data_IF_601406192733
#
_entry.id   IF_601406192733
#
_cell.length_a   1.000
_cell.length_b   1.000
_cell.length_c   1.000
_cell.angle_alpha   90.00
_cell.angle_beta   90.00
_cell.angle_gamma   90.00
#
_symmetry.space_group_name_H-M   'P 1'
#
loop_
_entity.id
_entity.type
_entity.pdbx_description
1 polymer ?
#
# COMPACT_ATOMS: atom_id res chain seq x y z
N UNK A 1 -17.69 7.84 13.34
CA UNK A 1 -16.90 6.74 13.37
C UNK A 1 -16.93 5.65 14.85
N UNK A 2 -17.38 4.62 15.07
CA UNK A 2 -17.36 4.37 16.20
C UNK A 2 -15.91 3.69 16.32
N UNK A 3 -15.60 4.35 17.72
CA UNK A 3 -14.73 3.88 18.57
C UNK A 3 -14.27 2.24 18.25
N UNK A 4 -13.32 2.13 17.74
CA UNK A 4 -12.60 0.66 17.85
C UNK A 4 -12.69 -0.31 18.85
N UNK A 5 -13.44 -2.00 19.08
CA UNK A 5 -13.74 -2.22 20.15
C UNK A 5 -12.23 -2.58 20.87
N UNK A 6 -11.27 -2.80 20.48
CA UNK A 6 -9.89 -2.51 21.09
C UNK A 6 -9.49 -1.37 22.00
N UNK A 7 -9.75 -0.45 21.77
CA UNK A 7 -9.63 0.83 22.12
C UNK A 7 -9.97 1.37 23.98
N UNK A 8 -11.14 -0.01 24.20
CA UNK A 8 -11.61 0.66 25.65
C UNK A 8 -11.61 -0.62 26.01
N UNK A 9 -11.07 -0.29 28.09
CA UNK A 9 -11.02 -1.18 28.85
C UNK A 9 -9.70 -1.96 28.52
N UNK A 10 -9.53 -3.15 28.38
CA UNK A 10 -8.13 -4.00 28.83
C UNK A 10 -7.90 -3.77 27.10
N UNK A 11 -7.19 -2.78 26.61
CA UNK A 11 -6.49 -2.27 25.18
C UNK A 11 -5.48 -3.26 25.16
N UNK A 12 -4.24 -3.36 26.18
CA UNK A 12 -2.97 -4.21 25.72
C UNK A 12 -3.39 -5.61 25.35
N UNK A 13 -4.55 -6.57 26.33
CA UNK A 13 -4.85 -7.49 25.93
C UNK A 13 -5.32 -7.90 24.32
N UNK A 14 -6.47 -6.48 24.22
CA UNK A 14 -7.56 -6.45 22.78
C UNK A 14 -5.95 -6.34 21.35
N UNK A 15 -5.40 -5.06 22.13
CA UNK A 15 -4.44 -5.14 20.91
C UNK A 15 -3.66 -6.56 20.73
N UNK A 16 -3.06 -7.68 21.78
CA UNK A 16 -2.29 -9.01 21.46
C UNK A 16 -3.36 -9.58 20.82
N UNK A 17 -4.47 -9.72 21.05
CA UNK A 17 -5.53 -10.90 20.09
C UNK A 17 -5.66 -10.26 18.86
N UNK A 18 -6.20 -8.56 18.56
CA UNK A 18 -6.09 -8.50 17.32
C UNK A 18 -4.76 -8.58 15.98
N UNK A 19 -4.00 -8.69 16.96
CA UNK A 19 -2.45 -8.62 16.26
C UNK A 19 -2.11 -10.53 15.62
N UNK A 20 -2.99 -11.12 16.80
CA UNK A 20 -2.67 -12.96 16.08
C UNK A 20 -3.34 -12.56 15.05
N UNK A 21 -4.85 -12.61 15.57
CA UNK A 21 -5.85 -12.27 14.12
C UNK A 21 -5.48 -12.18 12.65
N UNK A 22 -4.69 -10.70 12.93
CA UNK A 22 -3.31 -10.15 11.55
C UNK A 22 -2.80 -10.97 11.14
N UNK A 23 -1.62 -11.43 12.12
CA UNK A 23 -0.32 -12.64 11.88
C UNK A 23 -0.84 -13.23 11.02
N UNK A 24 -1.88 -14.56 11.57
CA UNK A 24 -2.82 -15.22 11.35
C UNK A 24 -2.96 -15.32 9.58
N UNK A 25 -3.76 -13.89 9.42
CA UNK A 25 -4.52 -13.87 8.30
C UNK A 25 -3.31 -13.23 7.06
N UNK A 26 -2.58 -12.71 7.61
CA UNK A 26 -1.38 -12.62 6.76
C UNK A 26 -0.18 -13.97 6.35
N UNK A 27 0.21 -14.95 7.26
CA UNK A 27 0.26 -16.03 6.89
C UNK A 27 -0.51 -16.67 6.20
N UNK A 28 -1.90 -16.98 6.34
CA UNK A 28 -2.73 -17.65 4.91
C UNK A 28 -2.41 -17.09 3.83
N UNK A 29 -2.61 -15.58 3.44
CA UNK A 29 -2.29 -14.49 2.31
C UNK A 29 -0.70 -14.64 1.94
N UNK A 30 0.45 -15.08 2.39
CA UNK A 30 1.24 -15.28 2.09
C UNK A 30 1.37 -17.00 1.34
N UNK A 31 0.45 -17.92 2.02
CA UNK A 31 0.35 -19.12 1.29
C UNK A 31 -0.42 -19.10 0.18
N UNK A 32 -0.97 -18.35 -0.34
CA UNK A 32 -1.75 -18.11 -1.51
C UNK A 32 -3.10 -18.39 -0.63
N UNK A 33 -3.61 -18.50 0.15
CA UNK A 33 -4.82 -18.58 0.31
C UNK A 33 -5.79 -17.04 0.54
N UNK A 34 -6.87 -16.93 0.56
CA UNK A 34 -7.35 -15.48 0.50
C UNK A 34 -8.70 -15.91 2.06
N UNK A 35 -8.14 -15.99 3.11
CA UNK A 35 -8.80 -16.11 4.39
C UNK A 35 -9.78 -15.41 4.70
N UNK A 36 -10.80 -16.25 5.23
CA UNK A 36 -12.45 -16.37 6.01
C UNK A 36 -12.18 -16.01 7.45
N UNK A 37 -12.87 -15.28 8.07
CA UNK A 37 -12.46 -15.19 9.85
C UNK A 37 -12.20 -16.28 10.85
N UNK A 38 -13.24 -17.13 10.50
CA UNK A 38 -12.88 -18.58 11.21
C UNK A 38 -11.36 -18.90 10.73
N UNK A 39 -10.93 -18.83 9.64
CA UNK A 39 -9.96 -19.62 9.17
C UNK A 39 -8.88 -18.78 9.88
N UNK A 40 -8.81 -17.60 9.92
CA UNK A 40 -7.86 -16.40 10.78
C UNK A 40 -8.04 -16.79 12.30
N UNK A 41 -9.14 -17.20 12.65
CA UNK A 41 -9.10 -17.22 14.49
C UNK A 41 -8.98 -18.85 14.23
N UNK A 42 -9.23 -20.33 13.63
CA UNK A 42 -8.34 -21.11 13.66
C UNK A 42 -7.38 -21.75 13.66
N UNK A 43 -6.80 -20.48 12.93
CA UNK A 43 -5.20 -20.64 12.86
C UNK A 43 -4.42 -19.92 14.05
N UNK A 44 -4.76 -18.99 14.48
CA UNK A 44 -4.89 -18.19 15.70
C UNK A 44 -5.05 -19.14 17.16
N UNK A 45 -5.64 -19.90 16.76
CA UNK A 45 -6.33 -20.58 18.16
C UNK A 45 -7.56 -19.46 19.03
N UNK A 46 -8.44 -19.01 18.61
CA UNK A 46 -9.12 -17.93 18.60
C UNK A 46 -10.54 -18.18 18.71
N UNK A 47 -11.41 -18.36 19.30
CA UNK A 47 -13.03 -18.64 19.42
C UNK A 47 -13.33 -17.40 17.89
N UNK A 48 -14.29 -17.85 17.09
CA UNK A 48 -14.99 -17.30 16.30
C UNK A 48 -15.69 -16.25 16.53
N UNK A 49 -16.39 -16.19 18.12
CA UNK A 49 -17.33 -15.48 18.58
C UNK A 49 -16.04 -13.60 19.20
N UNK A 50 -15.12 -14.54 19.47
CA UNK A 50 -13.88 -13.46 19.74
C UNK A 50 -13.37 -12.53 18.54
N UNK A 51 -13.08 -13.44 17.59
CA UNK A 51 -12.46 -12.62 16.30
C UNK A 51 -13.77 -12.40 15.67
N UNK A 52 -14.83 -12.16 15.44
CA UNK A 52 -15.83 -11.30 15.03
C UNK A 52 -16.25 -10.30 15.65
N UNK A 53 -15.26 -10.31 17.07
CA UNK A 53 -15.43 -8.61 17.44
C UNK A 53 -14.28 -8.10 17.36
N UNK A 54 -13.62 -8.43 16.42
CA UNK A 54 -12.12 -7.66 15.88
C UNK A 54 -13.01 -7.16 14.45
N UNK A 55 -12.79 -8.22 13.80
CA UNK A 55 -13.34 -8.16 12.35
C UNK A 55 -14.59 -8.92 11.99
N UNK A 56 -15.30 -7.89 11.86
CA UNK A 56 -17.07 -8.45 11.42
C UNK A 56 -17.27 -9.19 10.49
N UNK A 57 -16.22 -8.76 9.29
CA UNK A 57 -16.63 -9.74 8.30
C UNK A 57 -14.61 -9.75 7.40
N UNK A 58 -14.81 -10.93 6.44
CA UNK A 58 -13.57 -10.81 5.76
C UNK A 58 -13.00 -9.56 5.61
N UNK A 59 -13.96 -8.68 4.40
CA UNK A 59 -12.93 -7.64 4.36
C UNK A 59 -12.77 -6.84 5.18
N UNK A 60 -12.64 -6.60 6.30
CA UNK A 60 -12.17 -5.86 7.38
C UNK A 60 -10.82 -6.45 8.05
N UNK A 61 -11.24 -8.13 7.87
CA UNK A 61 -9.83 -8.29 8.21
C UNK A 61 -8.71 -8.25 7.32
N UNK A 62 -8.83 -8.54 6.19
CA UNK A 62 -8.34 -8.27 5.12
C UNK A 62 -7.19 -7.33 4.68
N UNK A 63 -8.38 -5.70 4.78
CA UNK A 63 -7.77 -4.08 4.55
C UNK A 63 -7.26 -3.98 6.14
N UNK A 64 -7.60 -4.41 7.30
CA UNK A 64 -6.41 -4.44 8.27
C UNK A 64 -5.13 -5.79 8.02
N UNK A 65 -5.44 -6.54 7.01
CA UNK A 65 -4.01 -7.12 7.13
C UNK A 65 -2.84 -6.42 6.33
N UNK A 66 -2.99 -5.35 5.28
CA UNK A 66 -2.64 -4.45 4.66
C UNK A 66 -1.57 -3.97 5.80
N UNK A 67 -0.05 -3.95 5.44
CA UNK A 67 0.76 -3.17 6.39
C UNK A 67 0.65 -1.28 6.63
N UNK A 68 -0.14 -1.02 7.72
CA UNK A 68 0.17 0.56 7.95
C UNK A 68 1.60 0.99 7.92
N UNK A 69 2.16 1.18 6.89
CA UNK A 69 3.27 2.32 6.93
C UNK A 69 3.08 3.48 7.16
N UNK A 70 3.33 3.82 8.26
CA UNK A 70 3.23 5.03 8.97
C UNK A 70 4.79 6.06 9.26
N UNK A 71 5.54 6.06 7.89
CA UNK A 71 5.99 7.57 7.24
C UNK A 71 5.35 8.31 6.44
N UNK A 72 5.67 9.37 7.01
CA UNK A 72 5.59 10.55 6.10
C UNK A 72 6.48 11.05 4.80
N UNK A 73 7.45 10.21 5.11
CA UNK A 73 8.26 10.50 3.88
C UNK A 73 9.12 8.95 3.88
N UNK A 74 9.75 8.43 2.59
CA UNK A 74 10.56 7.45 2.41
C UNK A 74 11.95 7.87 2.30
N UNK A 75 12.09 8.79 2.29
CA UNK A 75 13.59 10.07 2.30
C UNK A 75 14.01 9.94 3.55
N UNK A 76 14.97 9.69 3.96
CA UNK A 76 16.06 9.70 5.31
C UNK A 76 16.36 11.26 4.97
N UNK A 77 16.71 11.65 6.62
CA UNK A 77 17.54 12.97 6.71
C UNK A 77 18.97 13.88 5.76
N UNK A 78 19.30 12.60 5.57
CA UNK A 78 20.46 13.03 4.63
C UNK A 78 20.26 12.79 3.08
N UNK A 79 18.80 12.57 2.51
CA UNK A 79 18.64 12.50 1.11
C UNK A 79 19.25 13.36 0.02
N UNK A 80 19.81 13.43 -0.91
CA UNK A 80 20.11 13.88 -2.15
C UNK A 80 18.75 15.28 -1.94
N UNK A 81 19.72 16.23 -2.86
CA UNK A 81 18.79 17.83 -3.29
C UNK A 81 18.60 17.49 -4.40
N UNK A 82 18.85 16.50 -5.47
CA UNK A 82 18.93 16.35 -7.00
C UNK A 82 17.60 15.40 -6.81
N UNK A 83 16.69 16.11 -7.80
CA UNK A 83 15.09 15.43 -8.07
C UNK A 83 15.13 13.96 -8.16
N UNK A 84 16.08 13.57 -9.50
CA UNK A 84 16.28 12.13 -10.13
C UNK A 84 16.39 11.41 -9.27
N UNK A 85 17.47 11.79 -8.25
CA UNK A 85 17.94 11.06 -7.45
C UNK A 85 17.20 10.24 -6.15
N UNK A 86 16.57 11.29 -5.12
CA UNK A 86 15.26 11.45 -4.26
C UNK A 86 14.14 10.67 -5.32
N UNK A 87 13.91 10.77 -6.38
CA UNK A 87 12.72 9.78 -6.72
C UNK A 87 12.93 8.44 -6.94
N UNK A 88 14.19 8.49 -7.32
CA UNK A 88 14.94 7.18 -7.43
C UNK A 88 14.89 6.17 -6.21
N UNK A 89 15.00 6.95 -5.34
CA UNK A 89 14.77 6.32 -4.35
C UNK A 89 13.82 5.81 -3.57
N UNK A 90 12.78 6.90 -3.69
CA UNK A 90 11.42 6.72 -3.13
C UNK A 90 10.59 5.41 -4.01
N UNK A 91 10.73 4.92 -5.06
CA UNK A 91 10.80 3.95 -6.16
C UNK A 91 10.97 2.96 -5.75
N UNK A 92 12.41 2.97 -5.42
CA UNK A 92 13.04 1.87 -5.07
C UNK A 92 12.78 1.37 -3.58
N UNK A 93 12.27 2.29 -2.63
CA UNK A 93 11.95 1.73 -1.40
C UNK A 93 9.99 1.79 -1.75
N UNK A 94 9.39 2.26 -2.43
CA UNK A 94 8.62 1.56 -2.49
C UNK A 94 8.12 0.27 -3.16
N UNK A 95 8.78 -0.37 -4.16
CA UNK A 95 9.06 -1.39 -4.94
C UNK A 95 9.49 -2.85 -4.06
N UNK A 96 10.32 -2.32 -3.14
CA UNK A 96 10.54 -3.13 -1.75
C UNK A 96 8.88 -3.26 -0.79
N UNK A 97 8.03 -2.03 -0.93
CA UNK A 97 6.85 -2.56 0.05
C UNK A 97 6.42 -3.19 -0.77
N UNK A 98 5.99 -2.75 -2.09
CA UNK A 98 5.32 -4.17 -2.94
C UNK A 98 5.59 -5.29 -2.96
N UNK A 99 7.11 -5.32 -3.30
CA UNK A 99 7.83 -7.21 -3.26
C UNK A 99 7.50 -7.70 -1.98
N UNK A 100 7.20 -6.76 -0.54
CA UNK A 100 7.35 -7.55 0.32
C UNK A 100 5.48 -7.79 0.94
N UNK A 101 4.85 -7.04 0.49
CA UNK A 101 3.23 -6.86 0.79
C UNK A 101 2.79 -7.85 -0.29
N UNK A 102 3.21 -8.23 -1.23
CA UNK A 102 2.45 -8.22 -2.21
C UNK A 102 1.04 -9.00 -2.07
N UNK A 103 0.87 -10.58 -1.64
CA UNK A 103 -0.38 -10.67 -1.18
C UNK A 103 -1.01 -10.14 -0.68
N UNK A 104 -1.07 -9.28 0.40
CA UNK A 104 -2.07 -8.58 1.24
C UNK A 104 -2.48 -7.27 0.58
N UNK A 105 -1.60 -6.66 -0.13
CA UNK A 105 -1.87 -5.85 -1.43
C UNK A 105 -2.91 -5.97 -2.49
N UNK A 106 -2.42 -7.27 -3.08
CA UNK A 106 -3.17 -8.37 -3.68
C UNK A 106 -4.99 -8.22 -3.45
N UNK A 107 -5.02 -8.91 -2.24
CA UNK A 107 -6.15 -8.84 -1.80
C UNK A 107 -7.04 -7.74 -1.28
N UNK A 108 -5.75 -7.12 -1.29
CA UNK A 108 -6.80 -4.80 -1.08
C UNK A 108 -7.56 -5.15 -2.41
N UNK A 109 -6.72 -5.42 -3.40
CA UNK A 109 -6.82 -4.42 -4.83
C UNK A 109 -8.35 -5.30 -5.66
N UNK A 110 -7.83 -6.56 -5.01
CA UNK A 110 -9.49 -7.82 -4.94
C UNK A 110 -10.39 -6.98 -5.03
N UNK A 111 -10.42 -6.69 -3.34
CA UNK A 111 -11.75 -5.89 -3.10
C UNK A 111 -12.25 -4.45 -2.82
N UNK A 112 -10.55 -4.01 -3.85
CA UNK A 112 -11.46 -2.50 -4.49
C UNK A 112 -12.02 -2.42 -5.48
N UNK A 113 -11.82 -3.70 -6.39
CA UNK A 113 -12.87 -3.77 -7.45
C UNK A 113 -13.79 -4.19 -7.89
N UNK A 114 -14.37 -5.26 -6.72
CA UNK A 114 -15.63 -6.09 -6.08
C UNK A 114 -16.46 -4.72 -5.68
N UNK A 115 -16.06 -3.44 -5.86
CA UNK A 115 -16.43 -2.38 -5.22
C UNK A 115 -17.56 -1.35 -6.35
N UNK A 116 -19.08 -1.38 -5.95
CA UNK A 116 -19.87 -0.60 -6.92
C UNK A 116 -18.87 0.84 -7.27
N UNK A 117 -18.64 1.11 -8.76
CA UNK A 117 -18.75 2.68 -8.82
C UNK A 117 -19.23 3.08 -8.20
N UNK A 118 -20.47 3.76 -8.40
CA UNK A 118 -21.54 4.41 -7.37
C UNK A 118 -21.21 4.27 -6.02
N UNK A 119 -20.85 3.78 -5.28
CA UNK A 119 -19.81 3.53 -4.14
C UNK A 119 -19.62 5.01 -3.09
N UNK A 120 -20.25 5.97 -2.95
CA UNK A 120 -19.22 7.38 -2.45
C UNK A 120 -17.85 7.41 -1.85
N UNK A 121 -16.98 8.14 -1.99
CA UNK A 121 -15.89 8.21 -1.89
C UNK A 121 -15.41 7.73 -0.26
N UNK A 122 -16.27 8.49 0.51
CA UNK A 122 -16.29 8.42 2.22
C UNK A 122 -17.01 6.90 2.61
N UNK A 123 -17.44 6.16 1.47
CA UNK A 123 -17.87 4.77 1.79
C UNK A 123 -16.63 3.93 1.31
N UNK A 124 -15.72 4.06 0.81
CA UNK A 124 -15.01 3.43 0.38
C UNK A 124 -13.99 3.28 1.07
N UNK A 125 -13.42 1.91 1.24
CA UNK A 125 -12.54 1.67 2.35
C UNK A 125 -11.11 2.12 2.19
N UNK A 126 -10.60 2.49 2.84
CA UNK A 126 -9.00 3.13 2.87
C UNK A 126 -8.34 2.30 2.53
N UNK A 127 -8.32 2.00 0.70
CA UNK A 127 -6.87 0.80 0.42
C UNK A 127 -5.89 2.29 0.11
N UNK A 128 -5.28 2.59 1.17
CA UNK A 128 -4.03 3.68 0.80
C UNK A 128 -4.55 4.71 0.43
N UNK A 129 -5.14 5.88 1.40
CA UNK A 129 -5.52 7.32 1.16
C UNK A 129 -4.68 8.00 0.12
N UNK A 130 -4.10 7.57 -0.83
CA UNK A 130 -3.16 8.45 -1.79
C UNK A 130 -1.59 8.56 -1.08
N UNK A 131 -1.21 7.41 0.18
CA UNK A 131 0.47 7.78 0.71
C UNK A 131 1.21 7.91 0.05
N UNK A 132 1.22 6.55 -1.10
CA UNK A 132 2.10 6.64 -2.09
C UNK A 132 2.42 8.22 -2.95
N UNK A 133 1.17 8.70 -3.07
CA UNK A 133 1.35 9.92 -3.84
C UNK A 133 2.16 11.12 -3.35
N UNK A 134 1.87 11.07 -1.55
CA UNK A 134 2.45 12.12 -0.75
C UNK A 134 3.66 11.87 -0.97
N UNK A 135 4.32 10.30 -0.56
CA UNK A 135 5.75 10.18 -0.81
C UNK A 135 6.75 10.59 -1.73
N UNK A 136 5.68 10.49 -3.46
CA UNK A 136 6.06 10.89 -4.49
C UNK A 136 6.32 12.42 -4.79
N UNK A 137 5.58 13.21 -4.30
CA UNK A 137 5.18 14.45 -3.86
C UNK A 137 6.68 14.95 -3.22
N UNK A 138 6.98 14.53 -2.02
CA UNK A 138 7.83 14.65 -1.01
C UNK A 138 9.28 14.65 -1.37
N UNK A 139 9.09 13.38 -2.83
CA UNK A 139 10.51 13.31 -3.70
C UNK A 139 10.68 14.40 -4.66
N UNK A 140 9.77 14.97 -5.19
CA UNK A 140 9.24 16.30 -6.12
C UNK A 140 10.32 17.73 -5.54
N UNK A 141 9.86 17.70 -4.39
CA UNK A 141 9.58 19.21 -3.40
C UNK A 141 10.95 19.92 -4.36
N UNK A 142 12.05 19.55 -4.96
CA UNK A 142 13.01 20.53 -5.36
C UNK A 142 12.69 21.38 -6.62
N UNK A 143 11.28 20.76 -7.20
CA UNK A 143 10.80 21.44 -8.39
C UNK A 143 10.43 22.92 -8.14
N UNK A 144 9.81 23.00 -6.84
CA UNK A 144 9.37 24.18 -6.67
C UNK A 144 10.01 25.40 -6.90
N UNK A 145 11.70 25.05 -6.61
CA UNK A 145 12.47 25.96 -7.52
C UNK A 145 12.79 25.96 -8.58
N UNK A 146 13.46 25.01 -9.09
CA UNK A 146 14.03 24.52 -10.25
C UNK A 146 13.32 24.68 -11.21
N UNK A 147 11.64 24.00 -11.09
CA UNK A 147 10.73 24.25 -12.33
C UNK A 147 9.07 24.65 -11.75
N UNK A 148 9.30 25.38 -11.37
CA UNK A 148 7.85 26.16 -10.90
C UNK A 148 6.50 25.71 -11.25
N UNK A 149 6.45 25.60 -12.84
CA UNK A 149 5.38 25.30 -13.65
C UNK A 149 5.41 23.85 -13.54
N UNK A 150 6.21 22.95 -13.35
CA UNK A 150 5.43 21.72 -13.57
C UNK A 150 4.57 21.54 -12.25
N UNK A 151 3.22 21.26 -12.47
CA UNK A 151 2.17 20.65 -11.39
C UNK A 151 2.71 19.17 -10.67
N UNK A 152 3.57 19.27 -9.61
CA UNK A 152 4.22 18.23 -8.69
C UNK A 152 2.88 16.77 -8.40
N UNK A 153 1.98 17.52 -8.19
CA UNK A 153 0.56 16.44 -7.67
C UNK A 153 0.34 15.44 -8.90
N UNK A 154 -0.43 16.19 -10.25
CA UNK A 154 -0.20 15.62 -11.00
C UNK A 154 0.79 14.86 -11.74
N UNK A 155 1.91 15.16 -11.65
CA UNK A 155 3.24 14.47 -11.59
C UNK A 155 3.04 13.34 -10.97
N UNK A 156 3.42 13.43 -9.28
CA UNK A 156 2.96 12.63 -8.67
C UNK A 156 2.29 10.95 -8.70
N UNK A 157 0.85 11.40 -9.20
CA UNK A 157 -0.09 11.04 -9.94
C UNK A 157 0.29 9.82 -10.84
N UNK A 158 1.13 10.74 -11.60
CA UNK A 158 1.32 9.87 -13.09
C UNK A 158 2.15 8.71 -12.94
N UNK A 159 3.30 9.27 -12.03
CA UNK A 159 4.28 7.95 -11.80
C UNK A 159 3.53 7.06 -10.99
N UNK A 160 2.64 7.40 -9.63
CA UNK A 160 2.35 6.41 -9.41
C UNK A 160 1.01 5.27 -9.68
N UNK A 161 0.42 5.74 -10.93
CA UNK A 161 0.23 5.15 -11.56
C UNK A 161 0.65 3.99 -12.13
N UNK A 162 2.01 4.12 -12.94
CA UNK A 162 3.10 3.67 -13.33
C UNK A 162 4.13 2.39 -12.02
N UNK A 163 3.66 3.18 -10.73
CA UNK A 163 4.35 2.44 -9.76
C UNK A 163 3.85 1.78 -8.56
N UNK A 164 2.46 1.47 -8.92
CA UNK A 164 1.29 0.89 -8.37
C UNK A 164 1.62 -1.16 -7.88
N UNK A 165 0.81 -1.32 -7.05
CA UNK A 165 -0.02 -2.82 -6.78
C UNK A 165 -0.25 -3.38 -8.62
N UNK A 166 -1.31 -2.30 -9.10
CA UNK A 166 -1.90 -2.54 -10.48
C UNK A 166 -0.70 -2.62 -11.39
N UNK A 167 0.04 -2.22 -11.73
CA UNK A 167 1.19 -2.32 -12.66
C UNK A 167 2.27 -3.25 -12.25
N UNK A 168 2.34 -3.70 -11.18
CA UNK A 168 3.43 -4.43 -10.73
C UNK A 168 2.56 -5.99 -10.83
N UNK A 169 1.27 -6.31 -10.94
CA UNK A 169 0.43 -7.01 -11.10
C UNK A 169 0.44 -7.32 -12.90
N UNK A 170 0.26 -6.35 -13.21
CA UNK A 170 0.39 -6.18 -15.06
C UNK A 170 1.49 -7.24 -15.73
N UNK A 171 3.02 -6.19 -14.91
CA UNK A 171 4.01 -6.44 -15.50
C UNK A 171 4.45 -8.28 -15.00
N UNK A 172 4.17 -8.63 -14.06
CA UNK A 172 4.80 -9.70 -13.55
C UNK A 172 3.61 -10.68 -14.03
N UNK A 173 2.55 -10.75 -13.81
CA UNK A 173 1.73 -11.84 -14.23
C UNK A 173 0.85 -11.85 -15.90
N UNK A 174 1.17 -10.36 -16.02
CA UNK A 174 0.08 -10.78 -17.71
C UNK A 174 1.82 -10.48 -18.79
N UNK A 175 2.90 -9.88 -18.50
CA UNK A 175 3.79 -9.67 -19.20
C UNK A 175 4.89 -10.28 -18.72
N UNK A 176 4.64 -11.41 -17.61
CA UNK A 176 5.94 -11.57 -17.39
C UNK A 176 7.10 -11.85 -16.88
N UNK A 177 7.06 -10.37 -16.82
CA UNK A 177 8.53 -9.48 -16.35
C UNK A 177 8.83 -10.24 -15.11
N UNK A 178 9.94 -10.63 -14.51
CA UNK A 178 10.78 -11.18 -13.30
C UNK A 178 10.56 -10.41 -12.15
N UNK A 179 10.08 -10.29 -11.06
CA UNK A 179 10.20 -9.19 -10.48
C UNK A 179 11.12 -8.58 -10.01
N UNK A 180 12.57 -9.32 -10.07
CA UNK A 180 13.48 -7.72 -10.27
C UNK A 180 13.26 -7.04 -10.83
N UNK A 181 13.26 -7.45 -12.32
CA UNK A 181 13.11 -6.49 -13.47
C UNK A 181 12.03 -5.40 -13.81
N UNK A 182 10.50 -5.63 -13.24
CA UNK A 182 9.63 -5.20 -13.21
C UNK A 182 10.14 -3.80 -12.02
N UNK A 183 10.74 -4.27 -10.39
CA UNK A 183 10.76 -3.54 -9.33
C UNK A 183 12.43 -2.07 -10.99
N UNK A 184 13.15 -2.54 -12.01
CA UNK A 184 13.80 -1.89 -12.71
C UNK A 184 12.71 -0.98 -13.49
N UNK A 185 12.28 -1.62 -14.08
CA UNK A 185 11.03 -0.99 -15.06
C UNK A 185 9.94 0.42 -14.52
N UNK A 186 9.99 0.12 -12.74
CA UNK A 186 8.95 0.98 -12.69
C UNK A 186 10.23 2.28 -12.31
N UNK A 187 11.53 1.90 -11.43
CA UNK A 187 12.09 3.26 -11.59
C UNK A 187 12.39 4.10 -12.95
N UNK A 188 12.48 2.74 -14.31
CA UNK A 188 12.87 4.11 -15.74
C UNK A 188 11.44 4.43 -15.88
N UNK A 189 10.50 4.10 -15.69
CA UNK A 189 9.23 4.79 -16.16
C UNK A 189 9.34 5.80 -15.28
N UNK A 190 8.94 5.79 -14.25
CA UNK A 190 8.82 6.64 -13.20
C UNK A 190 9.85 8.29 -13.75
N UNK A 191 11.30 7.61 -14.05
CA UNK A 191 12.48 8.73 -14.41
C UNK A 191 12.17 9.14 -15.79
N UNK A 192 11.64 8.64 -16.78
CA UNK A 192 10.82 8.94 -17.72
C UNK A 192 9.92 10.19 -17.37
N UNK A 193 8.81 9.72 -17.02
CA UNK A 193 7.57 10.70 -16.56
C UNK A 193 8.25 11.74 -16.15
N UNK A 194 9.28 11.54 -15.34
CA UNK A 194 10.49 13.00 -14.33
C UNK A 194 10.64 13.70 -15.63
N UNK A 195 11.66 13.04 -16.89
CA UNK A 195 12.24 13.62 -17.61
C UNK A 195 11.30 14.69 -18.87
N UNK A 196 10.59 14.02 -19.35
CA UNK A 196 8.79 14.69 -19.56
C UNK A 196 8.62 15.83 -19.61
N UNK A 197 8.59 15.94 -17.95
CA UNK A 197 8.06 17.07 -17.11
C UNK A 197 8.65 17.69 -17.13
N UNK A 198 10.06 17.74 -17.21
CA UNK A 198 11.35 18.78 -17.23
C UNK A 198 11.62 19.24 -18.57
N UNK A 199 11.34 18.40 -19.89
CA UNK A 199 11.55 18.47 -21.19
C UNK A 199 12.51 18.32 -21.32
N UNK A 200 13.38 17.29 -20.96
CA UNK A 200 14.22 16.34 -21.42
C UNK A 200 14.14 15.20 -21.84
#
# INVERSE_FOLDING_TARGET
>A
MSVPYESTGRTRQKQRTRDALLRSARSLLDGGHTPTVEQAADDAGISRTTAYRYFPNQRHLLLAAVPAIDRNSLLDEGAPDDVRARLDLVIAEQAEILRRWEPQLRAALRLSLEQDPQTSRDARPVMRQGRAIAWIEDALVPLAESHPHVDRRRLAVAIRAGCGIEAWVWMVDIAAVPRTEAATLMRESAQALLGAALGV
#
